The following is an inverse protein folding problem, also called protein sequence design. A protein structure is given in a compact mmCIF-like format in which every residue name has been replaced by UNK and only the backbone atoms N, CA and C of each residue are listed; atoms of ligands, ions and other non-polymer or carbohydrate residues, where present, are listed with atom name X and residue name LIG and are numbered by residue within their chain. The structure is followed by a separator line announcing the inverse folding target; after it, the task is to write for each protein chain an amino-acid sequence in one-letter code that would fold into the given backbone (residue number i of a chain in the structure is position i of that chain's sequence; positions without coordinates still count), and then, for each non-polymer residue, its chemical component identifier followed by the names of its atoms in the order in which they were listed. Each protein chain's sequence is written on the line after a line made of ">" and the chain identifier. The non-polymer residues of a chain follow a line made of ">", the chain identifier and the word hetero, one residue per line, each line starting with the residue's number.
data_IF_666837106181
#
_entry.id   IF_666837106181
#
_cell.length_a   1.000
_cell.length_b   1.000
_cell.length_c   1.000
_cell.angle_alpha   90.00
_cell.angle_beta   90.00
_cell.angle_gamma   90.00
#
_symmetry.space_group_name_H-M   'P 1'
#
loop_
_entity.id
_entity.type
_entity.pdbx_description
1 polymer ?
#
# COMPACT_ATOMS: atom_id res chain seq x y z
N UNK A 1 -26.07 -16.37 -9.48
CA UNK A 1 -25.81 -16.85 -8.20
C UNK A 1 -25.81 -15.27 -7.46
N UNK A 2 -26.53 -15.18 -6.72
CA UNK A 2 -26.63 -13.54 -5.86
C UNK A 2 -25.18 -13.26 -4.95
N UNK A 3 -24.46 -12.07 -5.45
CA UNK A 3 -23.28 -11.91 -4.76
C UNK A 3 -24.18 -11.19 -2.91
N UNK A 4 -23.39 -11.44 -2.12
CA UNK A 4 -23.75 -11.19 -0.70
C UNK A 4 -24.76 -9.86 -0.73
N UNK A 5 -25.33 -9.70 0.48
CA UNK A 5 -25.83 -8.43 0.83
C UNK A 5 -24.83 -7.55 1.11
N UNK A 6 -25.07 -6.78 0.25
CA UNK A 6 -23.88 -5.23 0.51
C UNK A 6 -24.72 -4.66 1.97
N UNK A 7 -23.55 -4.99 2.82
CA UNK A 7 -23.74 -4.48 4.13
C UNK A 7 -24.42 -3.32 4.47
N UNK A 8 -25.91 -2.69 4.49
CA UNK A 8 -26.15 -1.48 4.39
C UNK A 8 -25.49 -1.28 5.85
N UNK A 9 -24.73 0.11 5.69
CA UNK A 9 -24.29 0.87 6.54
C UNK A 9 -25.18 1.77 6.86
N UNK A 10 -26.30 1.50 8.61
CA UNK A 10 -27.04 2.33 8.48
C UNK A 10 -26.75 4.03 8.61
N UNK A 11 -26.95 4.81 7.86
CA UNK A 11 -27.06 6.28 7.62
C UNK A 11 -27.78 6.38 9.00
N UNK A 12 -28.10 7.41 9.95
CA UNK A 12 -28.26 8.37 10.91
C UNK A 12 -29.01 9.07 10.64
N UNK A 13 -29.81 9.20 8.95
CA UNK A 13 -31.08 10.01 8.83
C UNK A 13 -31.56 9.19 7.82
N UNK A 14 -33.10 9.17 7.92
CA UNK A 14 -34.18 8.83 7.35
C UNK A 14 -34.54 9.93 6.33
N UNK A 15 -34.45 11.60 6.32
CA UNK A 15 -34.92 12.37 5.75
C UNK A 15 -33.79 12.45 4.41
N UNK A 16 -34.49 12.83 3.41
CA UNK A 16 -33.72 12.90 2.21
C UNK A 16 -33.19 14.45 2.14
N UNK A 17 -33.26 15.15 2.91
CA UNK A 17 -32.63 16.62 3.09
C UNK A 17 -31.37 16.45 3.58
N UNK A 18 -31.22 15.35 4.88
CA UNK A 18 -30.37 15.38 5.50
C UNK A 18 -28.89 14.92 5.21
N UNK A 19 -27.58 15.31 5.68
CA UNK A 19 -26.40 14.97 4.67
C UNK A 19 -26.25 12.99 5.97
N UNK A 20 -25.75 12.47 4.84
CA UNK A 20 -25.79 11.19 5.08
C UNK A 20 -24.79 10.92 6.21
N UNK A 21 -24.82 10.25 7.57
CA UNK A 21 -23.39 10.19 8.37
C UNK A 21 -23.45 9.04 9.08
N UNK A 22 -22.44 8.08 9.12
CA UNK A 22 -21.72 7.39 9.53
C UNK A 22 -22.22 7.07 10.99
N UNK A 23 -22.01 5.93 11.42
CA UNK A 23 -21.93 6.14 13.25
C UNK A 23 -20.70 6.33 13.95
N UNK A 24 -20.66 7.53 14.78
CA UNK A 24 -19.40 8.30 15.24
C UNK A 24 -19.38 9.67 14.20
N UNK A 25 -19.20 9.66 13.18
CA UNK A 25 -19.58 10.94 11.94
C UNK A 25 -20.10 12.11 12.77
N UNK A 26 -19.98 13.56 12.81
CA UNK A 26 -20.33 14.50 13.40
C UNK A 26 -20.21 15.90 12.12
N UNK A 27 -20.86 16.28 12.18
CA UNK A 27 -21.12 17.46 11.40
C UNK A 27 -19.67 18.64 12.18
N UNK A 28 -19.08 19.44 11.59
CA UNK A 28 -18.59 20.80 12.42
C UNK A 28 -19.54 21.72 11.63
N UNK A 29 -19.87 22.52 13.10
CA UNK A 29 -21.34 23.51 13.48
C UNK A 29 -20.73 24.80 13.10
N UNK A 30 -19.13 25.16 12.89
CA UNK A 30 -19.42 26.15 13.20
C UNK A 30 -18.68 26.36 11.57
N UNK A 31 -18.47 25.31 10.57
CA UNK A 31 -18.92 25.85 8.63
C UNK A 31 -20.12 26.55 8.54
N UNK A 32 -20.19 27.15 8.14
CA UNK A 32 -20.96 28.27 7.36
C UNK A 32 -21.07 28.95 5.91
N UNK A 33 -20.88 27.56 5.64
CA UNK A 33 -20.09 27.46 3.94
C UNK A 33 -21.52 27.53 3.28
N UNK A 34 -22.37 27.96 3.27
CA UNK A 34 -23.38 28.50 1.88
C UNK A 34 -22.69 29.32 1.03
N UNK A 35 -24.01 28.92 -0.37
CA UNK A 35 -23.26 29.73 -1.41
C UNK A 35 -21.64 29.30 -2.06
N UNK A 36 -21.67 28.11 -1.81
CA UNK A 36 -20.00 27.42 -2.81
C UNK A 36 -20.18 27.24 -4.29
N UNK A 37 -19.52 27.60 -5.08
CA UNK A 37 -19.68 26.68 -6.25
C UNK A 37 -18.53 25.67 -6.59
N UNK A 38 -19.09 24.55 -6.59
CA UNK A 38 -18.29 23.53 -6.99
C UNK A 38 -17.99 23.49 -8.70
N UNK A 39 -16.87 23.77 -9.25
CA UNK A 39 -16.38 23.95 -10.55
C UNK A 39 -15.98 21.91 -11.05
N UNK A 40 -17.26 22.20 -11.52
CA UNK A 40 -17.34 20.56 -11.82
C UNK A 40 -16.22 20.47 -13.15
N UNK A 41 -15.32 19.74 -13.86
CA UNK A 41 -14.69 19.99 -15.04
C UNK A 41 -15.07 19.85 -16.04
N UNK A 42 -16.77 18.81 -16.00
CA UNK A 42 -17.23 17.77 -16.68
C UNK A 42 -18.72 18.84 -17.33
N UNK A 43 -19.41 19.27 -15.87
CA UNK A 43 -20.50 19.79 -16.28
C UNK A 43 -20.71 21.52 -15.54
N UNK A 44 -19.66 22.29 -15.92
CA UNK A 44 -19.18 23.55 -15.32
C UNK A 44 -19.23 23.65 -13.99
N UNK A 45 -20.08 25.27 -13.60
CA UNK A 45 -20.14 26.18 -12.35
C UNK A 45 -21.86 25.25 -11.39
N UNK A 46 -21.30 24.86 -10.70
CA UNK A 46 -22.97 23.85 -9.61
C UNK A 46 -22.54 24.73 -8.64
N UNK A 47 -23.59 25.59 -8.09
CA UNK A 47 -23.89 25.90 -6.90
C UNK A 47 -24.68 24.90 -5.47
N UNK A 48 -24.03 25.60 -4.12
CA UNK A 48 -24.69 24.47 -3.15
C UNK A 48 -24.15 24.58 -2.38
N UNK A 49 -24.17 24.10 -1.12
CA UNK A 49 -24.02 23.81 0.42
C UNK A 49 -22.64 22.90 0.03
N UNK A 50 -21.66 23.24 1.34
CA UNK A 50 -20.65 22.84 1.71
C UNK A 50 -20.49 22.73 2.95
N UNK A 51 -20.40 21.16 3.61
CA UNK A 51 -20.56 20.65 4.81
C UNK A 51 -18.98 19.93 5.00
N UNK A 52 -18.54 19.90 6.18
CA UNK A 52 -17.46 18.98 7.11
C UNK A 52 -17.50 18.50 8.06
N UNK A 53 -17.78 17.41 7.92
CA UNK A 53 -17.68 16.59 8.99
C UNK A 53 -16.06 15.98 9.42
N UNK A 54 -15.86 15.01 10.65
CA UNK A 54 -14.72 14.50 10.88
C UNK A 54 -14.78 13.68 9.98
N UNK A 55 -15.33 12.80 9.23
CA UNK A 55 -14.87 12.23 8.18
C UNK A 55 -14.59 12.60 6.35
N UNK A 56 -15.38 13.70 6.25
CA UNK A 56 -15.82 13.79 4.83
C UNK A 56 -15.94 15.13 4.81
N UNK A 57 -15.35 15.65 3.51
CA UNK A 57 -16.39 16.87 3.05
C UNK A 57 -17.76 16.39 2.15
N UNK A 58 -18.51 17.34 2.08
CA UNK A 58 -19.48 16.95 1.13
C UNK A 58 -20.40 17.81 1.19
N UNK A 59 -20.35 17.77 -0.51
CA UNK A 59 -21.48 19.29 -1.14
C UNK A 59 -23.07 18.74 -1.99
N UNK A 60 -23.54 19.52 -1.33
CA UNK A 60 -24.98 19.41 -2.53
C UNK A 60 -25.12 20.49 -2.66
N UNK A 61 -25.48 20.36 -4.30
CA UNK A 61 -26.07 21.33 -5.26
C UNK A 61 -27.74 22.30 -4.57
N UNK A 62 -28.26 23.46 -4.95
CA UNK A 62 -29.28 24.11 -4.64
C UNK A 62 -29.60 23.39 -5.75
N UNK A 63 -31.82 22.64 -5.16
CA UNK A 63 -31.92 22.02 -6.30
C UNK A 63 -32.89 23.04 -7.08
N UNK A 64 -33.39 24.01 -6.57
CA UNK A 64 -33.70 25.09 -7.33
C UNK A 64 -33.33 25.76 -8.48
N UNK A 65 -32.23 25.60 -8.73
CA UNK A 65 -31.42 25.68 -10.06
C UNK A 65 -30.87 24.62 -10.97
N UNK A 66 -31.60 23.66 -11.14
CA UNK A 66 -30.67 22.39 -11.47
C UNK A 66 -31.64 22.07 -13.06
N UNK A 67 -31.35 22.40 -14.12
CA UNK A 67 -32.62 21.62 -14.89
C UNK A 67 -32.45 19.90 -14.81
N UNK A 68 -33.93 19.53 -14.85
CA UNK A 68 -34.28 17.93 -14.79
C UNK A 68 -33.88 18.09 -13.11
N UNK A 69 -34.18 18.74 -12.10
CA UNK A 69 -34.17 18.54 -10.63
C UNK A 69 -33.71 17.62 -9.81
N UNK A 70 -32.55 17.33 -10.67
CA UNK A 70 -31.60 16.45 -9.89
C UNK A 70 -30.45 16.78 -9.11
N UNK A 71 -30.24 16.78 -7.90
CA UNK A 71 -29.49 16.81 -6.69
C UNK A 71 -28.07 16.47 -7.15
N UNK A 72 -27.20 17.64 -7.06
CA UNK A 72 -25.48 17.11 -7.39
C UNK A 72 -24.74 17.33 -6.21
N UNK A 73 -24.19 15.76 -5.85
CA UNK A 73 -23.78 15.33 -4.59
C UNK A 73 -21.94 15.20 -4.97
N UNK A 74 -21.06 15.77 -4.07
CA UNK A 74 -19.78 15.63 -4.20
C UNK A 74 -19.23 14.96 -2.58
N UNK A 75 -19.03 13.74 -2.60
CA UNK A 75 -18.32 13.04 -1.54
C UNK A 75 -16.79 13.06 -1.82
N UNK A 76 -16.12 13.78 -0.16
CA UNK A 76 -14.41 13.62 -0.33
C UNK A 76 -14.41 12.65 0.99
N UNK A 77 -13.64 11.65 1.19
CA UNK A 77 -13.57 11.14 2.46
C UNK A 77 -12.33 11.49 2.57
N UNK A 78 -12.04 12.92 3.75
CA UNK A 78 -10.59 13.54 4.26
C UNK A 78 -9.50 12.74 4.14
N UNK A 79 -9.91 11.39 4.59
CA UNK A 79 -8.05 10.83 4.52
C UNK A 79 -7.14 10.57 2.78
N UNK A 80 -8.46 10.70 1.85
CA UNK A 80 -7.82 10.84 0.40
C UNK A 80 -7.26 12.37 -0.03
N UNK A 81 -7.84 13.40 0.75
CA UNK A 81 -7.10 14.76 0.42
C UNK A 81 -5.82 14.89 0.94
N UNK A 82 -5.01 14.68 -0.17
CA UNK A 82 -3.11 14.84 -0.31
C UNK A 82 -3.04 15.81 0.09
N UNK A 83 -3.58 17.36 -0.83
CA UNK A 83 -2.85 18.82 -0.40
C UNK A 83 -4.64 19.32 -0.54
N UNK A 84 -4.35 20.84 0.19
CA UNK A 84 -5.30 21.51 -0.01
C UNK A 84 -4.55 23.08 -0.43
N UNK A 85 -4.79 24.11 -1.57
CA UNK A 85 -4.36 25.09 -2.00
C UNK A 85 -5.46 26.04 -1.86
N UNK A 86 -5.14 27.41 -1.83
CA UNK A 86 -6.23 28.74 -1.69
C UNK A 86 -5.86 29.10 -3.57
N UNK A 87 -6.52 29.35 -4.13
CA UNK A 87 -6.73 30.25 -5.31
C UNK A 87 -7.25 31.45 -5.27
N UNK A 88 -7.09 32.89 -6.06
CA UNK A 88 -7.40 34.06 -5.33
C UNK A 88 -7.16 34.84 -4.48
N UNK A 89 -6.97 35.76 -4.37
CA UNK A 89 -7.16 36.88 -3.40
C UNK A 89 -7.91 37.94 -3.42
N UNK A 90 -7.28 39.16 -2.81
CA UNK A 90 -8.45 40.56 -2.44
C UNK A 90 -8.28 41.33 -3.83
N UNK A 91 -7.68 41.29 -4.66
CA UNK A 91 -7.44 41.64 -6.08
C UNK A 91 -7.62 41.12 -7.11
N UNK A 92 -8.34 39.65 -6.81
CA UNK A 92 -8.93 38.90 -7.94
C UNK A 92 -10.22 39.26 -8.50
N UNK A 93 -10.40 39.66 -9.58
CA UNK A 93 -11.42 40.30 -10.23
C UNK A 93 -11.78 39.29 -11.20
N UNK A 94 -12.98 38.39 -11.19
CA UNK A 94 -13.81 37.56 -11.84
C UNK A 94 -14.72 36.67 -11.22
N UNK A 95 -15.78 36.24 -12.01
CA UNK A 95 -16.41 35.47 -10.90
C UNK A 95 -15.72 34.07 -11.10
N UNK A 96 -16.20 33.41 -9.92
CA UNK A 96 -15.77 32.05 -9.28
C UNK A 96 -13.88 32.08 -9.13
N UNK A 97 -13.29 33.29 -8.80
CA UNK A 97 -12.27 33.46 -9.10
C UNK A 97 -11.35 33.12 -7.75
N UNK A 98 -12.07 33.13 -6.98
CA UNK A 98 -11.42 32.61 -5.71
C UNK A 98 -12.14 31.66 -4.44
N UNK A 99 -10.88 30.78 -4.19
CA UNK A 99 -11.14 29.57 -3.75
C UNK A 99 -10.47 28.22 -3.12
N UNK A 100 -11.07 27.21 -3.10
CA UNK A 100 -10.26 26.08 -2.52
C UNK A 100 -9.62 25.28 -4.02
N UNK A 101 -8.77 24.61 -3.85
CA UNK A 101 -8.36 23.45 -4.50
C UNK A 101 -7.98 22.28 -3.92
N UNK A 102 -8.96 21.11 -3.40
CA UNK A 102 -8.19 19.81 -3.29
C UNK A 102 -8.09 18.97 -4.46
N UNK A 103 -6.63 18.65 -4.01
CA UNK A 103 -5.75 17.66 -4.74
C UNK A 103 -5.75 16.65 -3.71
N UNK A 104 -6.46 15.11 -4.71
CA UNK A 104 -6.71 14.07 -3.89
C UNK A 104 -5.98 12.54 -4.13
N UNK A 105 -5.94 11.77 -3.25
CA UNK A 105 -4.96 10.40 -3.79
C UNK A 105 -5.87 9.62 -4.23
N UNK A 106 -6.91 10.00 -4.98
CA UNK A 106 -7.93 8.86 -5.75
C UNK A 106 -8.08 9.54 -7.39
N UNK A 107 -6.77 10.45 -7.40
CA UNK A 107 -6.89 11.01 -9.08
C UNK A 107 -7.58 12.54 -9.00
N UNK A 108 -8.56 12.77 -8.13
CA UNK A 108 -9.34 13.71 -8.66
C UNK A 108 -8.57 14.99 -7.82
N UNK A 109 -8.49 16.20 -8.69
CA UNK A 109 -8.65 17.19 -8.11
C UNK A 109 -9.96 18.29 -8.18
N UNK A 110 -10.58 18.92 -7.24
CA UNK A 110 -11.74 19.32 -6.95
C UNK A 110 -11.71 20.98 -6.41
N UNK A 111 -12.27 21.49 -7.10
CA UNK A 111 -12.17 23.19 -7.19
C UNK A 111 -13.41 23.72 -6.67
N UNK A 112 -13.33 24.18 -5.39
CA UNK A 112 -14.25 24.97 -4.67
C UNK A 112 -14.51 26.66 -4.92
N UNK A 113 -15.22 27.38 -5.17
CA UNK A 113 -15.19 28.82 -5.00
C UNK A 113 -15.94 29.42 -4.09
N UNK A 114 -15.62 29.95 -3.13
CA UNK A 114 -16.13 30.99 -2.46
C UNK A 114 -16.32 32.50 -2.73
N UNK A 115 -17.34 32.95 -2.51
CA UNK A 115 -17.50 34.76 -1.96
C UNK A 115 -16.23 35.00 -1.10
N UNK A 116 -15.49 36.73 -1.50
CA UNK A 116 -14.34 36.85 -0.63
C UNK A 116 -15.34 37.80 0.73
N UNK A 117 -16.60 37.80 0.29
CA UNK A 117 -17.51 38.59 1.37
C UNK A 117 -18.52 37.78 2.45
N UNK A 118 -18.16 36.88 1.87
CA UNK A 118 -18.88 35.73 3.42
C UNK A 118 -17.62 34.94 4.37
N UNK A 119 -16.63 35.88 4.02
CA UNK A 119 -15.46 34.81 4.59
C UNK A 119 -15.23 33.27 4.77
N UNK A 120 -16.10 32.69 4.23
CA UNK A 120 -16.47 30.88 4.47
C UNK A 120 -14.90 30.09 4.03
N UNK A 121 -14.28 30.67 3.12
CA UNK A 121 -13.04 29.88 2.88
C UNK A 121 -12.03 29.81 3.56
N UNK A 122 -11.84 30.90 4.46
CA UNK A 122 -10.93 30.77 5.55
C UNK A 122 -10.71 30.09 6.71
N UNK A 123 -12.47 29.79 6.84
CA UNK A 123 -13.21 28.95 8.25
C UNK A 123 -13.02 27.46 7.64
N UNK A 124 -13.53 27.15 6.47
CA UNK A 124 -13.42 26.02 5.51
C UNK A 124 -12.17 25.56 5.39
N UNK A 125 -11.13 26.06 4.84
CA UNK A 125 -9.93 25.62 4.82
C UNK A 125 -9.07 25.01 6.35
N UNK A 126 -8.65 26.20 7.28
CA UNK A 126 -8.17 26.01 8.57
C UNK A 126 -8.93 24.77 9.22
N UNK A 127 -10.55 24.77 9.11
CA UNK A 127 -10.73 23.51 9.81
C UNK A 127 -10.68 22.14 8.61
N UNK A 128 -10.90 22.02 7.63
CA UNK A 128 -10.20 20.84 6.65
C UNK A 128 -8.72 20.81 6.83
N UNK A 129 -8.02 21.62 6.75
CA UNK A 129 -6.71 21.09 7.29
C UNK A 129 -6.80 20.16 8.82
N UNK A 130 -7.02 20.90 9.57
CA UNK A 130 -7.33 19.93 11.01
C UNK A 130 -7.63 19.01 11.14
N UNK A 131 -9.20 18.56 10.14
CA UNK A 131 -9.26 17.37 9.91
C UNK A 131 -8.95 16.42 9.10
N UNK A 132 -8.85 16.49 7.59
CA UNK A 132 -7.80 15.81 6.42
C UNK A 132 -6.25 15.25 7.45
N UNK A 133 -5.75 16.06 7.96
CA UNK A 133 -4.29 16.49 8.75
C UNK A 133 -4.25 16.40 10.34
N UNK A 134 -4.76 15.17 10.93
CA UNK A 134 -4.77 15.30 12.23
C UNK A 134 -3.59 15.23 12.72
N UNK A 135 -2.71 14.65 11.75
CA UNK A 135 -1.03 14.21 12.39
C UNK A 135 -0.22 15.64 12.47
N UNK A 136 -0.35 16.43 11.45
CA UNK A 136 -0.11 17.70 11.01
C UNK A 136 -0.29 18.44 12.07
N UNK A 137 -1.80 19.04 11.79
CA UNK A 137 -2.02 20.14 13.05
C UNK A 137 -2.42 19.99 14.09
N UNK A 138 -1.60 20.82 14.95
CA UNK A 138 -2.07 20.68 16.49
C UNK A 138 -3.21 20.70 16.82
N UNK A 139 -4.03 19.81 16.68
CA UNK A 139 -5.57 20.28 16.99
C UNK A 139 -6.14 18.69 17.90
N UNK A 140 -7.30 18.92 18.87
CA UNK A 140 -7.49 18.03 18.87
C UNK A 140 -8.29 16.38 18.52
N UNK A 141 -7.92 16.85 17.14
CA UNK A 141 -8.77 15.93 16.45
C UNK A 141 -8.04 14.51 15.98
N UNK A 142 -8.51 13.21 15.72
CA UNK A 142 -8.49 12.03 15.40
C UNK A 142 -8.48 11.68 14.21
N UNK A 143 -7.89 10.75 14.12
CA UNK A 143 -7.71 9.86 12.91
C UNK A 143 -10.00 9.35 12.81
N UNK A 144 -10.44 9.74 11.82
CA UNK A 144 -11.77 9.09 11.84
C UNK A 144 -11.92 7.11 12.65
N UNK A 145 -11.24 6.18 11.84
CA UNK A 145 -11.32 5.15 12.46
C UNK A 145 -10.90 4.70 14.02
N UNK A 146 -10.80 6.03 14.77
CA UNK A 146 -10.64 5.66 16.22
C UNK A 146 -12.13 6.43 16.75
N UNK A 147 -12.85 7.10 15.70
CA UNK A 147 -13.86 7.81 16.18
C UNK A 147 -15.32 7.06 15.77
N UNK A 148 -15.44 5.66 14.37
CA UNK A 148 -15.68 4.99 13.80
C UNK A 148 -16.97 4.33 14.85
N UNK A 149 -17.85 4.23 14.76
CA UNK A 149 -18.71 3.37 15.53
C UNK A 149 -19.69 2.30 15.19
N UNK A 150 -20.06 1.72 14.29
CA UNK A 150 -20.78 0.54 12.84
C UNK A 150 -20.06 -0.42 13.46
N UNK A 151 -21.27 -1.45 13.80
CA UNK A 151 -20.66 -2.79 13.98
C UNK A 151 -21.14 -3.51 13.40
N UNK A 152 -20.37 -4.95 12.70
CA UNK A 152 -20.71 -5.92 11.91
C UNK A 152 -20.49 -7.44 12.42
N UNK A 153 -21.46 -8.03 11.84
CA UNK A 153 -21.66 -9.43 12.21
C UNK A 153 -20.18 -9.99 12.14
N UNK A 154 -18.99 -10.18 11.45
CA UNK A 154 -18.22 -10.61 11.28
C UNK A 154 -17.02 -9.75 11.48
N UNK A 155 -15.75 -9.71 12.32
CA UNK A 155 -14.55 -9.50 13.42
C UNK A 155 -13.76 -9.67 12.16
N UNK A 156 -13.27 -8.72 11.65
CA UNK A 156 -12.33 -8.88 10.22
C UNK A 156 -10.97 -8.73 10.65
N UNK A 157 -10.38 -8.53 12.22
CA UNK A 157 -9.51 -8.86 12.68
C UNK A 157 -8.77 -9.69 13.04
N UNK A 158 -10.51 -10.88 12.92
CA UNK A 158 -9.40 -12.30 13.37
C UNK A 158 -9.47 -13.27 11.92
N UNK A 159 -9.37 -12.76 11.18
CA UNK A 159 -9.58 -13.18 10.04
C UNK A 159 -7.97 -13.65 9.77
N UNK A 160 -6.90 -13.04 10.05
CA UNK A 160 -5.55 -13.58 9.83
C UNK A 160 -5.07 -14.25 11.26
N UNK A 161 -4.90 -15.59 11.67
CA UNK A 161 -4.16 -16.41 12.45
C UNK A 161 -2.84 -16.93 11.69
N UNK A 162 -1.75 -16.18 12.35
CA UNK A 162 -0.59 -17.00 11.95
C UNK A 162 -0.15 -18.39 11.69
N UNK A 163 -0.61 -19.29 12.94
CA UNK A 163 -0.45 -20.68 12.95
C UNK A 163 -1.13 -20.86 11.83
N UNK A 164 -2.38 -20.47 12.31
CA UNK A 164 -3.46 -21.57 11.49
C UNK A 164 -3.06 -20.96 9.88
N UNK A 165 -2.78 -19.95 9.08
CA UNK A 165 -1.86 -19.94 7.91
C UNK A 165 -0.92 -21.10 7.64
N UNK A 166 0.43 -21.00 9.00
CA UNK A 166 1.31 -21.88 8.53
C UNK A 166 0.86 -23.63 8.41
N UNK A 167 -0.23 -24.06 9.77
CA UNK A 167 -1.04 -24.73 9.33
C UNK A 167 -1.45 -25.16 8.08
N UNK A 168 -2.02 -24.33 7.18
CA UNK A 168 -2.59 -24.58 6.31
C UNK A 168 -1.72 -24.93 5.00
N UNK A 169 -0.52 -24.84 5.44
CA UNK A 169 1.07 -24.79 4.66
C UNK A 169 1.88 -26.04 5.01
N UNK A 170 1.02 -26.96 6.13
CA UNK A 170 1.59 -28.17 6.67
C UNK A 170 3.35 -27.56 7.58
N UNK A 171 2.79 -26.47 8.21
CA UNK A 171 4.00 -26.24 8.47
C UNK A 171 3.54 -26.17 10.48
N UNK A 172 4.87 -26.31 11.23
CA UNK A 172 6.32 -26.57 11.08
C UNK A 172 6.10 -28.28 10.28
N UNK A 173 6.94 -28.10 9.77
CA UNK A 173 7.69 -29.75 9.28
C UNK A 173 9.09 -30.26 9.50
N UNK A 174 9.50 -31.32 8.95
CA UNK A 174 10.76 -31.54 8.88
C UNK A 174 11.58 -30.81 8.50
N UNK A 175 11.38 -29.82 7.38
CA UNK A 175 12.77 -28.72 7.03
C UNK A 175 12.10 -27.85 7.66
N UNK A 176 11.27 -27.37 8.42
CA UNK A 176 11.48 -25.82 9.21
C UNK A 176 10.01 -25.73 10.23
N UNK A 177 10.64 -25.06 10.96
CA UNK A 177 10.54 -24.85 12.70
C UNK A 177 9.76 -23.45 12.54
N UNK A 178 8.47 -23.13 13.20
CA UNK A 178 8.38 -22.08 14.07
C UNK A 178 8.86 -21.72 15.11
N UNK A 179 9.42 -20.63 14.87
CA UNK A 179 10.34 -19.34 15.99
C UNK A 179 9.23 -18.35 16.69
N UNK A 180 9.37 -17.91 18.10
CA UNK A 180 8.87 -17.04 19.08
C UNK A 180 9.99 -16.11 19.36
N UNK A 181 11.37 -15.88 18.55
CA UNK A 181 12.57 -15.75 19.44
C UNK A 181 11.62 -13.87 19.30
N UNK A 182 11.14 -13.50 17.78
CA UNK A 182 10.33 -12.12 17.29
C UNK A 182 8.88 -11.98 18.59
N UNK A 183 8.55 -12.51 19.87
CA UNK A 183 7.49 -12.48 20.20
C UNK A 183 7.16 -10.98 20.57
N UNK A 184 8.08 -10.39 20.86
CA UNK A 184 8.07 -8.94 21.59
C UNK A 184 9.01 -7.88 20.97
N UNK A 185 8.90 -8.28 19.11
CA UNK A 185 9.70 -7.82 18.63
C UNK A 185 10.80 -7.13 18.61
N UNK A 186 11.86 -7.75 19.33
CA UNK A 186 13.20 -7.54 19.75
C UNK A 186 14.39 -8.34 18.94
N UNK A 187 13.67 -9.09 17.90
CA UNK A 187 14.68 -9.34 16.91
C UNK A 187 14.90 -8.45 15.57
N UNK A 188 13.38 -8.45 15.37
CA UNK A 188 13.49 -7.30 13.88
C UNK A 188 11.81 -6.61 13.97
N UNK A 189 12.03 -5.33 14.67
CA UNK A 189 10.35 -4.63 15.29
C UNK A 189 9.64 -4.79 13.97
N UNK A 190 9.50 -4.89 12.56
CA UNK A 190 9.24 -4.73 11.68
C UNK A 190 8.46 -6.08 10.92
N UNK A 191 9.14 -7.55 11.56
CA UNK A 191 8.03 -8.25 11.53
C UNK A 191 7.65 -8.77 12.23
N UNK A 192 6.52 -10.06 12.02
CA UNK A 192 5.63 -10.38 12.46
C UNK A 192 6.08 -11.20 14.00
N UNK A 193 4.97 -11.26 15.00
CA UNK A 193 5.84 -11.69 15.91
C UNK A 193 6.04 -13.34 15.66
N UNK A 194 5.79 -13.99 14.98
CA UNK A 194 5.98 -15.68 14.60
C UNK A 194 6.56 -15.66 13.19
N UNK A 195 7.64 -16.19 13.16
CA UNK A 195 8.34 -16.63 11.79
C UNK A 195 9.01 -17.92 11.89
N UNK A 196 8.35 -18.58 10.20
CA UNK A 196 8.75 -19.73 10.24
C UNK A 196 10.59 -19.54 9.32
N UNK A 197 11.45 -20.49 9.67
CA UNK A 197 13.14 -20.55 9.33
C UNK A 197 12.91 -22.52 9.39
N UNK A 198 14.48 -22.56 9.00
CA UNK A 198 15.15 -23.86 8.55
C UNK A 198 14.93 -24.53 10.27
N UNK A 199 14.80 -26.12 10.12
CA UNK A 199 14.70 -26.72 11.69
C UNK A 199 15.72 -27.05 12.20
N UNK A 200 16.82 -26.80 11.69
CA UNK A 200 18.14 -26.86 12.52
C UNK A 200 18.56 -25.87 13.15
N UNK A 201 17.91 -24.50 12.52
CA UNK A 201 18.60 -23.23 13.01
C UNK A 201 18.48 -22.80 14.38
N UNK A 202 19.54 -22.26 15.05
CA UNK A 202 19.25 -21.96 16.78
C UNK A 202 18.80 -20.43 16.68
N UNK A 203 18.53 -19.90 17.61
CA UNK A 203 17.94 -18.72 18.32
C UNK A 203 19.37 -17.56 18.36
N UNK A 204 20.48 -18.17 18.21
CA UNK A 204 21.67 -17.43 18.33
C UNK A 204 22.13 -17.69 16.79
N UNK A 205 22.19 -18.37 16.10
CA UNK A 205 22.03 -18.10 14.38
C UNK A 205 21.27 -17.15 13.72
N UNK A 206 20.29 -16.97 14.44
CA UNK A 206 19.23 -16.05 14.17
C UNK A 206 19.40 -14.45 14.34
N UNK A 207 19.92 -14.86 15.59
CA UNK A 207 20.41 -13.43 15.99
C UNK A 207 21.69 -12.57 15.09
N UNK A 208 22.60 -13.57 14.83
CA UNK A 208 23.70 -13.73 13.38
C UNK A 208 23.55 -12.94 12.53
N UNK A 209 22.34 -13.79 11.77
CA UNK A 209 21.43 -13.74 10.34
C UNK A 209 21.31 -12.24 10.16
N UNK A 210 20.36 -11.74 11.30
CA UNK A 210 19.77 -10.78 11.52
C UNK A 210 20.59 -9.82 11.81
N UNK A 211 21.77 -9.50 12.38
CA UNK A 211 22.72 -8.53 12.52
C UNK A 211 22.94 -8.03 11.28
N UNK A 212 23.51 -9.17 9.92
CA UNK A 212 23.78 -8.98 8.68
C UNK A 212 22.83 -8.49 7.77
N UNK A 213 21.75 -8.32 8.04
CA UNK A 213 20.81 -8.34 7.14
C UNK A 213 19.75 -6.89 7.58
N UNK A 214 19.59 -5.70 6.84
CA UNK A 214 19.35 -4.01 6.66
C UNK A 214 17.84 -4.75 7.80
N UNK A 215 17.69 -3.71 8.67
CA UNK A 215 16.85 -3.29 9.76
C UNK A 215 16.58 -5.24 10.26
N UNK A 216 17.37 -6.12 10.50
CA UNK A 216 17.23 -7.31 10.70
C UNK A 216 16.42 -8.28 10.41
N UNK A 217 16.00 -7.66 9.15
CA UNK A 217 14.94 -8.16 8.43
C UNK A 217 15.71 -9.62 7.65
N UNK A 218 15.83 -10.57 8.92
CA UNK A 218 15.90 -11.79 7.77
C UNK A 218 15.76 -13.17 7.05
N UNK A 219 16.19 -13.72 6.03
CA UNK A 219 15.22 -14.44 5.31
C UNK A 219 14.12 -15.46 6.43
N UNK A 220 12.96 -15.55 5.90
CA UNK A 220 11.87 -16.03 6.20
C UNK A 220 10.82 -16.33 5.51
N UNK A 221 10.23 -17.47 5.50
CA UNK A 221 9.43 -18.57 4.74
C UNK A 221 7.74 -17.79 4.40
N UNK A 222 7.51 -16.96 3.22
CA UNK A 222 6.44 -16.71 2.92
C UNK A 222 5.46 -17.75 2.68
N UNK A 223 6.09 -18.95 1.66
CA UNK A 223 5.17 -20.02 1.25
C UNK A 223 6.09 -21.00 1.06
N UNK A 224 5.71 -22.04 0.75
CA UNK A 224 5.99 -23.72 0.03
C UNK A 224 4.75 -24.47 -0.16
N UNK A 225 5.70 -24.89 -1.73
CA UNK A 225 4.98 -25.71 -2.37
C UNK A 225 4.57 -27.20 -1.56
N UNK A 226 3.25 -27.18 -1.78
CA UNK A 226 2.57 -28.30 -1.22
C UNK A 226 3.61 -30.12 -1.78
N UNK A 227 3.20 -29.72 -2.62
CA UNK A 227 4.31 -31.40 -3.08
C UNK A 227 5.91 -31.15 -3.38
N UNK A 228 6.51 -30.26 -3.65
CA UNK A 228 8.33 -29.93 -4.18
C UNK A 228 8.81 -29.88 -2.90
N UNK A 229 7.99 -29.33 -1.88
CA UNK A 229 8.39 -28.48 -0.98
C UNK A 229 9.55 -27.08 -1.12
N UNK A 230 9.29 -27.24 -2.55
CA UNK A 230 10.20 -25.84 -2.85
C UNK A 230 9.38 -24.36 -1.84
N UNK A 231 10.41 -23.49 -1.78
CA UNK A 231 10.11 -21.92 -0.54
C UNK A 231 10.26 -20.98 -1.62
N UNK A 232 9.15 -20.16 -1.37
CA UNK A 232 9.33 -18.62 -1.48
C UNK A 232 9.81 -18.33 -0.12
N UNK A 233 11.04 -17.26 0.22
CA UNK A 233 11.44 -16.79 1.65
C UNK A 233 11.47 -15.27 1.10
N UNK A 234 11.51 -14.41 2.00
CA UNK A 234 11.20 -13.01 1.74
C UNK A 234 12.72 -12.38 3.16
N UNK A 235 13.12 -11.69 2.61
CA UNK A 235 14.12 -10.65 3.40
C UNK A 235 14.32 -8.56 2.78
N UNK A 236 15.25 -8.46 3.80
CA UNK A 236 15.92 -7.35 2.92
C UNK A 236 17.31 -7.68 2.65
N UNK A 237 18.22 -6.49 2.22
CA UNK A 237 19.58 -6.81 1.33
C UNK A 237 20.63 -7.33 2.27
N UNK A 238 21.52 -7.95 2.20
CA UNK A 238 23.01 -8.00 2.88
C UNK A 238 23.20 -6.87 3.24
N UNK A 239 24.56 -6.52 4.63
CA UNK A 239 24.58 -5.90 4.77
C UNK A 239 26.03 -5.88 4.36
N UNK A 240 26.42 -5.82 2.96
CA UNK A 240 27.82 -6.24 2.67
C UNK A 240 29.18 -4.85 2.87
N UNK A 241 28.26 -3.80 2.27
CA UNK A 241 29.32 -1.95 1.96
C UNK A 241 30.07 -2.72 0.85
N UNK A 242 30.75 -1.84 0.70
CA UNK A 242 32.21 -1.38 -0.05
C UNK A 242 32.90 -2.25 0.28
N UNK A 243 33.30 -2.18 1.38
CA UNK A 243 34.38 -3.72 1.97
C UNK A 243 34.33 -4.79 1.66
N UNK A 244 33.10 -5.18 1.43
CA UNK A 244 32.92 -6.53 0.93
C UNK A 244 32.60 -7.50 1.89
N UNK A 245 31.98 -6.79 3.17
CA UNK A 245 31.87 -7.66 4.38
C UNK A 245 31.13 -8.48 4.38
N UNK A 246 31.67 -10.16 4.79
CA UNK A 246 30.16 -11.27 5.10
C UNK A 246 29.85 -11.51 6.15
N UNK A 247 29.29 -12.11 6.00
CA UNK A 247 28.30 -13.67 7.59
C UNK A 247 28.44 -14.43 7.30
N UNK A 248 29.40 -15.59 7.40
CA UNK A 248 29.17 -17.00 7.51
C UNK A 248 28.10 -17.85 7.89
N UNK A 249 27.17 -16.95 9.02
CA UNK A 249 25.98 -17.18 9.18
C UNK A 249 24.73 -17.37 8.57
N UNK A 250 24.96 -15.96 8.01
CA UNK A 250 23.93 -16.11 6.91
C UNK A 250 24.23 -17.02 5.67
N UNK A 251 25.22 -17.10 5.16
CA UNK A 251 25.88 -17.92 3.63
C UNK A 251 25.29 -19.02 4.73
N UNK A 252 25.45 -20.03 5.66
CA UNK A 252 25.19 -21.10 6.50
C UNK A 252 23.63 -20.82 5.97
N UNK A 253 22.83 -19.87 6.90
CA UNK A 253 21.73 -20.03 6.77
C UNK A 253 20.62 -20.10 5.44
N UNK A 254 21.25 -19.36 4.13
CA UNK A 254 20.67 -19.85 3.05
C UNK A 254 20.98 -21.22 2.72
N UNK A 255 22.15 -21.69 2.63
CA UNK A 255 22.68 -22.71 2.33
C UNK A 255 21.69 -23.78 2.93
N UNK A 256 20.98 -23.71 4.57
CA UNK A 256 19.82 -24.33 4.97
C UNK A 256 18.26 -24.23 4.41
N UNK A 257 18.51 -23.24 3.51
CA UNK A 257 17.29 -22.99 3.11
C UNK A 257 17.13 -24.07 1.94
N UNK A 258 18.32 -23.84 1.35
CA UNK A 258 18.50 -25.08 -0.26
C UNK A 258 18.47 -26.49 0.55
N UNK A 259 18.39 -26.30 1.36
CA UNK A 259 19.08 -27.85 2.02
C UNK A 259 17.14 -28.47 2.59
N UNK A 260 16.71 -27.63 2.57
CA UNK A 260 15.40 -27.76 3.02
C UNK A 260 14.37 -28.36 1.83
N UNK A 261 14.66 -28.09 0.75
CA UNK A 261 14.44 -28.61 -0.60
C UNK A 261 14.95 -29.45 -1.05
N UNK A 262 14.34 -30.97 -0.95
CA UNK A 262 15.48 -32.30 -1.38
C UNK A 262 15.40 -32.41 -3.20
N UNK A 263 14.85 -31.66 -3.38
CA UNK A 263 14.44 -31.73 -5.01
C UNK A 263 15.64 -30.56 -5.83
N UNK A 264 15.93 -29.67 -5.04
CA UNK A 264 17.08 -28.73 -5.87
C UNK A 264 18.11 -28.61 -5.38
N UNK A 265 19.58 -28.52 -5.83
CA UNK A 265 20.68 -28.29 -5.01
C UNK A 265 20.97 -26.67 -5.66
N UNK A 266 20.44 -25.94 -6.57
CA UNK A 266 20.51 -24.51 -6.27
C UNK A 266 19.13 -23.74 -5.46
N UNK A 267 19.99 -22.51 -5.59
CA UNK A 267 18.69 -21.76 -4.65
C UNK A 267 18.80 -20.11 -5.53
N UNK A 268 17.91 -19.46 -5.67
CA UNK A 268 17.97 -18.49 -6.59
C UNK A 268 17.61 -17.06 -5.95
N UNK A 269 18.59 -16.26 -5.90
CA UNK A 269 18.30 -14.86 -4.57
C UNK A 269 17.71 -13.88 -6.28
N UNK A 270 16.48 -13.51 -5.61
CA UNK A 270 15.55 -13.00 -6.29
C UNK A 270 15.56 -11.13 -6.50
N UNK A 271 16.81 -10.53 -6.34
CA UNK A 271 16.74 -8.88 -5.80
C UNK A 271 16.00 -8.68 -7.15
N UNK A 272 14.98 -7.63 -6.42
CA UNK A 272 13.88 -6.72 -6.81
C UNK A 272 14.45 -5.78 -7.59
N UNK A 273 15.99 -5.06 -7.13
CA UNK A 273 16.28 -3.84 -7.80
C UNK A 273 16.70 -3.92 -9.25
N UNK A 274 16.56 -2.62 -9.68
CA UNK A 274 18.08 -2.56 -10.71
C UNK A 274 19.33 -2.78 -10.45
N UNK A 275 20.27 -3.84 -11.20
CA UNK A 275 21.38 -4.16 -10.47
C UNK A 275 22.40 -2.77 -10.09
N UNK A 276 22.31 -1.70 -11.38
CA UNK A 276 22.82 0.07 -10.79
C UNK A 276 22.17 0.39 -9.36
N UNK A 277 21.27 0.07 -8.65
CA UNK A 277 20.34 0.86 -7.77
C UNK A 277 21.12 -0.41 -6.88
N UNK A 278 21.43 -1.24 -6.77
CA UNK A 278 21.80 -2.20 -5.74
C UNK A 278 22.79 -2.27 -5.48
N UNK A 279 23.92 -2.09 -6.61
CA UNK A 279 25.29 -1.14 -5.95
C UNK A 279 25.58 0.30 -5.92
N UNK A 280 24.87 1.08 -5.58
CA UNK A 280 24.45 2.44 -5.17
C UNK A 280 24.08 2.09 -3.69
N UNK A 281 23.31 1.11 -3.31
CA UNK A 281 23.03 0.69 -2.04
C UNK A 281 24.23 0.21 -0.92
N UNK A 282 25.43 -0.59 -1.92
CA UNK A 282 26.31 -0.82 -1.68
C UNK A 282 27.36 0.25 -0.89
N UNK A 283 27.10 1.21 -1.84
CA UNK A 283 28.20 2.09 -1.11
C UNK A 283 27.40 2.76 -0.16
N UNK A 284 26.27 2.66 0.43
CA UNK A 284 25.36 3.41 1.25
C UNK A 284 25.24 2.37 3.17
N UNK A 285 26.07 1.28 2.45
CA UNK A 285 26.23 0.06 3.76
C UNK A 285 25.64 -0.86 3.44
N UNK A 286 24.63 -1.11 2.53
CA UNK A 286 23.53 -2.13 2.16
C UNK A 286 24.95 -2.64 1.36
N UNK A 287 23.70 -3.78 0.09
CA UNK A 287 25.00 -4.96 -0.56
C UNK A 287 23.63 -5.64 -1.34
N UNK A 288 24.85 -6.71 -1.65
CA UNK A 288 24.19 -7.69 -2.38
C UNK A 288 25.38 -8.90 -1.86
N UNK A 289 24.54 -10.18 -2.17
CA UNK A 289 24.84 -11.53 -2.20
C UNK A 289 25.98 -11.89 -3.14
N UNK A 290 26.95 -12.72 -3.03
CA UNK A 290 28.73 -12.86 -3.77
C UNK A 290 28.37 -14.39 -4.36
N UNK A 291 28.08 -14.35 -5.26
CA UNK A 291 27.99 -15.73 -5.74
C UNK A 291 28.63 -16.50 -5.46
N UNK A 292 30.34 -16.75 -5.28
CA UNK A 292 31.51 -17.01 -5.18
C UNK A 292 31.37 -17.82 -3.47
N UNK A 293 30.07 -16.95 -2.85
CA UNK A 293 30.31 -17.20 -1.34
C UNK A 293 29.01 -17.73 -0.68
N UNK A 294 27.78 -17.47 -1.81
CA UNK A 294 26.71 -18.23 -1.57
C UNK A 294 26.77 -19.17 -2.56
N UNK A 295 27.72 -20.33 -2.02
CA UNK A 295 27.22 -21.91 -2.72
C UNK A 295 26.26 -22.25 -3.57
N UNK A 296 25.89 -22.34 -4.56
CA UNK A 296 24.46 -23.04 -5.60
C UNK A 296 24.08 -21.57 -5.34
N UNK A 297 23.77 -20.72 -4.96
CA UNK A 297 23.08 -19.68 -5.14
C UNK A 297 23.09 -18.88 -6.65
N UNK A 298 22.32 -18.55 -7.18
CA UNK A 298 22.16 -17.37 -8.26
C UNK A 298 21.61 -16.41 -8.00
N UNK A 299 21.85 -14.99 -8.23
CA UNK A 299 21.56 -14.03 -8.43
C UNK A 299 20.70 -13.37 -9.70
N UNK A 300 19.47 -12.90 -9.40
CA UNK A 300 18.31 -12.75 -10.75
C UNK A 300 18.09 -11.13 -9.69
N UNK A 301 18.40 -10.07 -10.75
CA UNK A 301 18.15 -8.42 -10.67
C UNK A 301 16.75 -8.20 -11.48
N UNK A 302 15.62 -8.19 -10.65
CA UNK A 302 14.43 -7.90 -11.64
C UNK A 302 14.34 -6.68 -12.19
N UNK A 303 15.01 -5.84 -11.90
CA UNK A 303 14.48 -4.08 -12.62
C UNK A 303 13.87 -3.39 -11.92
N UNK A 304 12.94 -3.52 -10.64
CA UNK A 304 11.84 -2.83 -10.36
C UNK A 304 12.51 -1.91 -9.70
N UNK A 305 11.98 -0.26 -10.26
CA UNK A 305 12.38 1.01 -9.62
C UNK A 305 11.76 0.85 -8.37
N UNK A 306 12.59 2.15 -7.65
CA UNK A 306 12.38 2.61 -6.20
C UNK A 306 11.08 3.22 -6.34
N UNK A 307 10.49 3.74 -4.90
CA UNK A 307 9.26 4.27 -4.71
C UNK A 307 9.30 6.04 -5.65
N UNK A 308 10.85 6.53 -5.30
CA UNK A 308 10.72 7.47 -6.19
C UNK A 308 9.80 7.72 -7.76
N UNK A 309 10.74 7.03 -8.91
CA UNK A 309 9.91 6.48 -9.91
C UNK A 309 8.75 6.30 -9.46
N UNK A 310 8.28 5.40 -9.43
CA UNK A 310 7.08 4.90 -9.00
C UNK A 310 5.84 6.02 -8.69
N UNK A 311 6.29 6.93 -7.79
CA UNK A 311 5.65 8.38 -7.23
C UNK A 311 5.23 9.07 -8.49
N UNK A 312 6.52 9.50 -9.01
CA UNK A 312 6.76 10.29 -10.40
C UNK A 312 5.73 9.23 -11.78
N UNK A 313 5.91 8.07 -11.52
CA UNK A 313 4.97 8.04 -12.95
C UNK A 313 3.41 8.25 -12.53
N UNK A 314 3.44 7.91 -11.41
CA UNK A 314 1.79 7.90 -10.98
C UNK A 314 1.49 9.50 -11.08
N UNK A 315 1.76 10.14 -10.73
CA UNK A 315 1.92 11.70 -10.74
C UNK A 315 1.49 12.38 -12.48
N UNK A 316 2.09 11.45 -13.14
CA UNK A 316 2.00 11.29 -14.72
C UNK A 316 1.17 11.03 -15.28
N UNK A 317 0.50 10.10 -14.60
CA UNK A 317 -0.47 8.93 -15.12
C UNK A 317 -2.08 9.88 -14.29
N UNK A 318 -1.71 10.23 -12.96
CA UNK A 318 -3.34 11.02 -12.68
C UNK A 318 -3.42 12.73 -13.42
N UNK A 319 -2.26 12.66 -14.21
CA UNK A 319 -2.54 14.65 -14.71
C UNK A 319 -3.22 13.89 -16.00
N UNK A 320 -2.73 12.92 -16.54
CA UNK A 320 -3.45 12.65 -17.69
C UNK A 320 -4.97 11.94 -18.16
N UNK A 321 -5.55 11.39 -16.67
CA UNK A 321 -6.80 10.93 -16.28
C UNK A 321 -7.70 11.80 -15.81
N UNK A 322 -7.71 12.81 -15.73
CA UNK A 322 -8.57 13.78 -14.95
C UNK A 322 -8.76 15.49 -15.52
N UNK A 323 -9.95 15.91 -15.75
CA UNK A 323 -9.86 17.41 -16.52
C UNK A 323 -10.47 16.53 -17.66
N UNK A 324 -9.99 17.75 -18.54
CA UNK A 324 -10.05 17.33 -20.37
C UNK A 324 -9.22 16.40 -20.73
N UNK A 325 -9.38 15.21 -21.25
CA UNK A 325 -8.20 14.50 -21.73
C UNK A 325 -8.13 14.87 -23.21
N UNK A 326 -6.92 14.99 -23.58
CA UNK A 326 -6.91 15.16 -25.05
C UNK A 326 -6.64 13.84 -25.85
N UNK A 327 -7.39 13.49 -26.25
CA UNK A 327 -7.66 12.03 -26.97
C UNK A 327 -6.45 11.16 -27.88
N UNK A 328 -5.66 12.85 -28.26
CA UNK A 328 -4.94 12.48 -29.83
C UNK A 328 -3.65 12.45 -29.03
N UNK A 329 -3.39 13.06 -27.67
CA UNK A 329 -1.83 12.71 -27.13
C UNK A 329 -1.70 11.43 -25.94
N UNK A 330 -2.95 11.14 -26.10
CA UNK A 330 -3.32 9.91 -24.58
C UNK A 330 -2.52 8.76 -24.43
N UNK A 331 -2.38 8.38 -25.73
CA UNK A 331 -1.15 7.38 -25.84
C UNK A 331 0.30 7.74 -25.75
N UNK A 332 1.22 9.18 -26.19
CA UNK A 332 1.84 9.47 -25.83
C UNK A 332 2.55 9.74 -24.65
N UNK A 333 1.33 10.46 -23.80
CA UNK A 333 1.67 10.87 -22.76
C UNK A 333 1.43 9.68 -21.58
N UNK A 334 0.67 8.46 -21.66
CA UNK A 334 0.41 7.18 -21.16
C UNK A 334 1.66 6.88 -20.93
N UNK A 335 2.44 6.84 -22.47
CA UNK A 335 3.82 6.02 -22.43
C UNK A 335 4.77 6.89 -21.68
N UNK A 336 4.41 7.66 -22.15
CA UNK A 336 5.88 9.07 -21.31
C UNK A 336 5.63 9.28 -18.88
N UNK A 337 4.39 8.37 -19.05
CA UNK A 337 4.05 8.24 -17.55
C UNK A 337 4.96 6.65 -17.01
N UNK A 338 4.93 6.01 -18.02
CA UNK A 338 5.57 4.81 -17.71
C UNK A 338 4.96 3.78 -16.97
N UNK A 339 3.87 3.84 -16.31
CA UNK A 339 3.03 3.41 -15.35
C UNK A 339 3.00 1.89 -15.75
N UNK A 340 2.25 1.54 -17.17
CA UNK A 340 2.04 0.47 -17.42
C UNK A 340 3.46 -0.87 -17.92
N UNK A 341 4.51 0.78 -17.79
CA UNK A 341 5.93 -0.19 -18.16
C UNK A 341 6.94 -0.88 -16.45
N UNK A 342 5.67 0.34 -15.35
CA UNK A 342 6.30 -0.46 -14.11
C UNK A 342 5.51 -1.67 -13.93
N UNK A 343 4.35 -2.08 -14.01
CA UNK A 343 3.06 -2.97 -13.95
C UNK A 343 3.50 -4.18 -14.53
N UNK A 344 4.41 -4.02 -15.93
CA UNK A 344 4.40 -5.07 -16.67
C UNK A 344 5.91 -5.62 -15.93
N UNK A 345 7.00 -5.22 -15.40
CA UNK A 345 8.07 -5.18 -14.86
C UNK A 345 7.76 -6.40 -13.52
N UNK A 346 7.25 -5.81 -12.32
CA UNK A 346 6.39 -6.22 -11.62
C UNK A 346 5.84 -7.38 -11.65
N UNK A 347 5.09 -7.57 -12.61
CA UNK A 347 4.63 -8.73 -13.19
C UNK A 347 5.38 -10.03 -13.67
N UNK A 348 6.51 -9.20 -14.47
CA UNK A 348 7.07 -10.14 -14.97
C UNK A 348 8.23 -10.86 -13.91
N UNK A 349 8.58 -10.19 -12.88
CA UNK A 349 9.06 -10.43 -11.55
C UNK A 349 8.53 -11.60 -10.95
N UNK A 350 6.99 -11.63 -10.65
CA UNK A 350 6.35 -12.47 -9.97
C UNK A 350 6.45 -13.33 -10.87
N UNK A 351 6.19 -14.07 -12.05
CA UNK A 351 6.16 -15.05 -13.12
C UNK A 351 7.81 -15.60 -12.90
N UNK A 352 8.43 -14.99 -12.85
CA UNK A 352 9.84 -15.52 -12.90
C UNK A 352 9.75 -16.08 -11.80
N UNK A 353 9.52 -15.76 -10.04
CA UNK A 353 9.24 -17.19 -9.33
C UNK A 353 8.58 -17.94 -9.14
N UNK A 354 7.49 -17.69 -9.93
CA UNK A 354 6.56 -18.52 -9.92
C UNK A 354 7.45 -19.88 -11.21
N UNK A 355 8.27 -19.26 -12.29
CA UNK A 355 8.43 -20.70 -12.73
C UNK A 355 9.95 -21.11 -11.88
N UNK A 356 10.52 -20.68 -11.19
CA UNK A 356 11.80 -21.37 -10.29
C UNK A 356 10.95 -22.12 -9.42
N UNK A 357 10.15 -21.76 -8.81
CA UNK A 357 8.84 -22.47 -7.45
C UNK A 357 8.25 -23.70 -8.59
N UNK A 358 7.50 -23.68 -9.39
CA UNK A 358 6.66 -24.39 -9.88
C UNK A 358 7.49 -25.57 -11.15
N UNK A 359 8.02 -24.61 -11.87
CA UNK A 359 8.17 -25.75 -13.23
C UNK A 359 10.04 -26.34 -12.55
N UNK A 360 10.59 -25.14 -12.07
CA UNK A 360 12.67 -25.64 -11.75
C UNK A 360 12.18 -26.08 -10.50
N UNK A 361 10.86 -26.21 -9.79
CA UNK A 361 10.91 -26.83 -8.11
C UNK A 361 12.29 -26.65 -6.90
N UNK A 362 12.74 -25.26 -7.54
CA UNK A 362 13.62 -24.62 -6.32
C UNK A 362 12.99 -23.81 -5.69
N UNK A 363 13.53 -23.35 -4.48
CA UNK A 363 13.53 -22.37 -3.64
C UNK A 363 13.81 -21.04 -3.83
N UNK A 364 13.47 -20.12 -3.70
CA UNK A 364 13.88 -18.75 -4.12
C UNK A 364 13.90 -17.98 -2.77
N UNK A 365 14.98 -16.70 -2.51
CA UNK A 365 14.99 -15.94 -1.33
C UNK A 365 14.60 -14.50 -2.44
N UNK A 366 13.68 -13.60 -1.82
CA UNK A 366 13.49 -12.50 -2.61
C UNK A 366 13.37 -11.59 -1.72
N UNK A 367 13.91 -10.60 -2.44
CA UNK A 367 14.34 -9.37 -1.62
C UNK A 367 14.43 -7.84 -2.37
N UNK A 368 14.27 -6.73 -1.66
CA UNK A 368 15.36 -5.51 -2.19
C UNK A 368 15.82 -4.84 -1.82
N UNK A 369 15.79 -3.73 -1.07
CA UNK A 369 16.86 -2.56 -0.01
C UNK A 369 16.32 -3.04 1.36
N UNK A 370 14.27 -2.34 1.87
CA UNK A 370 14.30 -2.82 3.25
C UNK A 370 13.69 -4.01 3.14
N UNK A 371 12.92 -4.66 2.40
CA UNK A 371 12.53 -5.98 2.46
C UNK A 371 10.86 -5.68 2.66
N UNK A 372 10.65 -4.28 2.69
CA UNK A 372 8.94 -4.30 2.51
C UNK A 372 8.47 -3.61 1.47
N UNK A 373 8.41 -3.16 0.47
CA UNK A 373 7.73 -2.62 -0.79
C UNK A 373 7.85 -3.60 -1.78
N UNK A 374 8.56 -3.45 -2.11
CA UNK A 374 8.76 -4.83 -3.86
C UNK A 374 8.86 -5.99 -3.77
N UNK A 375 9.81 -6.83 -2.32
CA UNK A 375 9.47 -7.71 -1.75
C UNK A 375 8.35 -8.45 -1.55
N UNK A 376 7.21 -7.53 -0.89
CA UNK A 376 5.94 -7.45 -0.82
C UNK A 376 4.59 -7.73 -1.88
N UNK A 377 5.04 -7.31 -3.05
CA UNK A 377 4.66 -6.82 -4.66
C UNK A 377 5.03 -8.23 -4.62
N UNK A 378 5.88 -8.28 -5.08
CA UNK A 378 6.90 -10.02 -5.37
C UNK A 378 6.39 -11.30 -5.21
N UNK A 379 6.39 -11.32 -3.45
CA UNK A 379 5.62 -12.78 -2.83
C UNK A 379 4.53 -12.28 -2.77
N UNK A 380 3.64 -11.49 -2.47
CA UNK A 380 2.20 -11.76 -2.62
C UNK A 380 1.29 -11.88 -4.08
N UNK A 381 1.98 -11.75 -4.89
CA UNK A 381 2.03 -11.98 -6.43
C UNK A 381 2.44 -13.26 -7.11
N UNK A 382 3.02 -13.32 -6.37
CA UNK A 382 3.96 -14.99 -6.78
C UNK A 382 2.75 -16.14 -6.15
N UNK A 383 2.62 -15.77 -4.59
CA UNK A 383 1.69 -16.54 -4.16
C UNK A 383 0.56 -16.71 -4.77
N UNK A 384 -0.34 -15.52 -4.77
CA UNK A 384 -1.73 -15.39 -5.98
C UNK A 384 -1.98 -16.58 -6.59
N UNK A 385 -0.81 -16.48 -7.89
CA UNK A 385 -0.42 -17.19 -9.02
C UNK A 385 -0.28 -18.91 -8.66
N UNK A 386 0.32 -19.37 -7.70
CA UNK A 386 0.58 -20.16 -7.19
C UNK A 386 -0.69 -21.29 -6.02
N UNK A 387 -0.97 -20.58 -5.46
CA UNK A 387 -1.89 -20.87 -4.30
C UNK A 387 -3.46 -20.31 -4.47
N UNK A 388 -4.26 -21.46 -5.04
CA UNK A 388 -5.67 -20.86 -5.36
C UNK A 388 -6.44 -20.26 -4.17
N UNK A 389 -5.88 -20.71 -2.62
CA UNK A 389 -6.27 -20.12 -1.67
C UNK A 389 -6.68 -18.42 -1.60
N UNK A 390 -5.63 -17.96 -2.08
CA UNK A 390 -5.18 -16.34 -2.16
C UNK A 390 -6.39 -15.66 -2.89
N UNK A 391 -6.62 -16.89 -4.02
CA UNK A 391 -7.37 -15.82 -5.28
C UNK A 391 -9.04 -15.84 -4.61
N UNK A 392 -9.16 -16.85 -3.26
CA UNK A 392 -10.83 -16.71 -2.88
C UNK A 392 -10.77 -15.36 -2.00
N UNK A 393 -11.95 -14.50 -1.45
CA UNK A 393 -11.93 -13.32 -0.97
C UNK A 393 -11.34 -13.11 0.82
N UNK A 394 -11.52 -14.49 1.39
CA UNK A 394 -10.69 -14.63 2.61
C UNK A 394 -9.29 -15.03 2.12
N UNK A 395 -8.86 -15.72 1.55
CA UNK A 395 -7.83 -15.78 1.46
C UNK A 395 -6.72 -14.53 0.71
N UNK A 396 -7.47 -13.96 -0.38
CA UNK A 396 -7.13 -12.57 -0.62
C UNK A 396 -6.66 -11.43 0.84
N UNK A 397 -7.82 -11.19 1.61
CA UNK A 397 -7.41 -10.67 3.18
C UNK A 397 -6.57 -11.06 3.98
N UNK A 398 -6.37 -12.83 3.76
CA UNK A 398 -5.39 -12.92 4.40
C UNK A 398 -4.10 -13.02 4.09
N UNK A 399 -3.68 -12.94 2.86
CA UNK A 399 -2.43 -12.71 2.01
C UNK A 399 -2.05 -11.12 2.28
N UNK A 400 -3.04 -10.29 2.85
CA UNK A 400 -2.78 -8.81 3.01
C UNK A 400 -2.07 -8.39 4.06
N UNK A 401 -2.99 -9.33 5.19
CA UNK A 401 -2.56 -9.50 6.92
C UNK A 401 -1.34 -9.61 6.53
N UNK A 402 -1.05 -10.70 6.30
CA UNK A 402 -0.16 -11.49 6.54
C UNK A 402 1.68 -11.33 5.23
N UNK A 403 1.63 -10.22 4.28
CA UNK A 403 2.76 -9.98 3.10
C UNK A 403 3.06 -8.90 3.53
N UNK A 404 1.54 -7.93 3.92
CA UNK A 404 1.93 -6.30 3.98
C UNK A 404 1.42 -5.79 4.95
N UNK A 405 0.86 -6.01 6.00
CA UNK A 405 0.53 -5.79 7.29
C UNK A 405 1.72 -6.03 8.40
N UNK A 406 1.36 -7.69 8.64
CA UNK A 406 2.19 -8.23 9.70
C UNK A 406 3.89 -8.30 9.36
#
# INVERSE_FOLDING_TARGET
>A
SPLSPVLEISLSSDNPDDIPLFPGEKIDAEINAREVTFICPYEGEIRGHLYLTNYKLYFKSNEEREPNNKTRLVHVPLGTIKKIDKFGGSQTKGNNAYGIILHCKDVRTLKFAHSPENHSRRDVFEKLRQYAFPLTYPSNKTMFCFEFKATYPIDGWSIYEPLAEFRRMNLPNESWRITKINDKYKLCDTYPAILVVPHNVTDNDLQAVAAFRSRARLPVLSWIHPESQASIVRCSQPLTGISGQRSTDDEKYIQMIMDANAQSHKIFIMDARPQTNAMANRTRGGGLENEHLYNNAEIQFLGIASIHPMRESLRKLTELCYGNIDDSLFMIELEKSQWLKHIQIILSGAVRIVDKIEYQKTSVVVHCSDGWDRTSQLTSLAMLMLDPYYRTLTGFQVLVEKEWLS
#
